data_IF_397213369380
#
_entry.id   IF_397213369380
#
_cell.length_a   1.000
_cell.length_b   1.000
_cell.length_c   1.000
_cell.angle_alpha   90.00
_cell.angle_beta   90.00
_cell.angle_gamma   90.00
#
_symmetry.space_group_name_H-M   'P 1'
#
loop_
_entity.id
_entity.type
_entity.pdbx_description
1 polymer ?
#
# COMPACT_ATOMS: atom_id res chain seq x y z
N UNK A 1 8.84 9.18 20.37
CA UNK A 1 7.47 9.11 20.30
C UNK A 1 7.13 7.63 19.51
N UNK A 2 6.81 7.23 20.40
CA UNK A 2 6.16 5.62 19.77
C UNK A 2 4.51 6.28 19.45
N UNK A 3 3.91 4.91 18.48
CA UNK A 3 2.15 5.44 18.48
C UNK A 3 1.30 5.25 19.80
N UNK A 4 1.89 4.77 20.80
CA UNK A 4 1.25 5.06 22.33
C UNK A 4 1.54 6.37 22.59
N UNK A 5 2.10 7.14 22.52
CA UNK A 5 2.49 8.93 22.46
C UNK A 5 2.02 10.11 22.08
N UNK A 6 0.77 9.25 21.01
CA UNK A 6 -0.22 10.24 20.39
C UNK A 6 -1.21 10.64 21.09
N UNK A 7 -1.67 12.18 20.68
CA UNK A 7 -3.26 12.51 21.09
C UNK A 7 -4.30 11.63 20.71
N UNK A 8 -5.20 11.45 21.37
CA UNK A 8 -6.67 10.54 21.26
C UNK A 8 -7.30 11.22 20.57
N UNK A 9 -7.09 11.88 19.61
CA UNK A 9 -7.59 12.37 18.39
C UNK A 9 -7.28 11.85 17.03
N UNK A 10 -5.84 11.54 17.07
CA UNK A 10 -5.14 10.74 16.08
C UNK A 10 -5.19 8.98 16.54
N UNK A 11 -5.91 8.48 18.00
CA UNK A 11 -6.24 7.51 17.76
C UNK A 11 -7.15 7.23 17.26
N UNK A 12 -8.07 8.05 16.81
CA UNK A 12 -9.11 7.61 16.29
C UNK A 12 -9.46 7.30 14.96
N UNK A 13 -8.19 7.95 14.22
CA UNK A 13 -8.02 7.71 12.71
C UNK A 13 -6.75 6.43 12.54
N UNK A 14 -6.18 6.09 13.52
CA UNK A 14 -5.50 5.33 13.69
C UNK A 14 -6.19 3.85 13.54
N UNK A 15 -6.82 3.74 14.67
CA UNK A 15 -7.98 2.53 14.80
C UNK A 15 -8.75 2.59 13.52
N UNK A 16 -9.17 3.56 12.74
CA UNK A 16 -9.99 3.57 11.75
C UNK A 16 -9.08 2.96 10.52
N UNK A 17 -8.06 3.18 10.32
CA UNK A 17 -7.22 2.70 9.24
C UNK A 17 -6.79 0.99 8.94
N UNK A 18 -6.48 0.73 10.92
CA UNK A 18 -5.87 -0.38 11.36
C UNK A 18 -7.68 -1.61 11.28
N UNK A 19 -8.66 -1.04 11.01
CA UNK A 19 -9.83 -1.69 10.53
C UNK A 19 -10.13 -2.60 9.23
N UNK A 20 -9.55 -1.74 8.58
CA UNK A 20 -9.41 -1.70 7.08
C UNK A 20 -8.41 -2.96 6.52
N UNK A 21 -6.97 -2.73 7.02
CA UNK A 21 -6.04 -3.47 6.45
C UNK A 21 -5.29 -4.23 7.40
N UNK A 22 -5.36 -5.50 6.84
CA UNK A 22 -4.44 -7.33 7.44
C UNK A 22 -4.01 -6.48 8.32
N UNK A 23 -2.55 -5.93 7.32
CA UNK A 23 -1.07 -5.76 8.02
C UNK A 23 -0.41 -4.19 7.18
N UNK A 24 -0.16 -3.11 7.96
CA UNK A 24 0.59 -2.05 8.16
C UNK A 24 2.11 -1.66 8.07
N UNK A 25 2.72 -1.32 6.73
CA UNK A 25 3.97 -1.74 6.52
C UNK A 25 4.61 -0.24 6.63
N UNK A 26 5.30 0.27 7.60
CA UNK A 26 6.02 1.50 7.45
C UNK A 26 7.43 1.83 7.32
N UNK A 27 7.77 2.34 6.20
CA UNK A 27 9.13 2.45 6.08
C UNK A 27 10.31 2.26 7.08
N UNK A 28 9.91 3.67 7.74
CA UNK A 28 11.35 3.77 8.95
C UNK A 28 11.24 2.53 9.96
N UNK A 29 10.10 1.67 9.98
CA UNK A 29 10.17 0.52 10.69
C UNK A 29 11.01 -0.47 9.86
N UNK A 30 10.84 -1.09 8.36
CA UNK A 30 11.18 -1.88 7.90
C UNK A 30 12.67 -1.83 7.73
N UNK A 31 13.04 -0.14 7.44
CA UNK A 31 14.30 0.54 6.91
C UNK A 31 14.62 -0.01 5.16
N UNK A 32 13.27 -0.32 4.81
CA UNK A 32 13.25 -0.23 3.00
C UNK A 32 11.87 0.64 2.48
N UNK A 33 12.05 1.22 1.15
CA UNK A 33 10.91 2.24 0.87
C UNK A 33 11.03 2.12 -0.47
N UNK A 34 10.10 2.52 -1.21
CA UNK A 34 9.79 2.65 -2.51
C UNK A 34 10.56 3.46 -3.02
N UNK A 35 11.88 3.77 -4.55
CA UNK A 35 10.54 2.74 -5.11
C UNK A 35 11.23 1.36 -5.21
N UNK A 36 12.72 1.10 -4.10
CA UNK A 36 13.63 -0.22 -3.75
C UNK A 36 12.42 -1.24 -4.36
N UNK A 37 12.51 -2.61 -5.09
CA UNK A 37 11.78 -3.49 -5.14
C UNK A 37 11.92 -4.38 -3.73
N UNK A 38 12.68 -4.34 -3.04
CA UNK A 38 12.56 -5.14 -1.58
C UNK A 38 11.50 -4.82 -0.97
N UNK A 39 11.29 -3.84 -1.00
CA UNK A 39 10.51 -3.45 0.02
C UNK A 39 8.83 -4.40 -0.31
N UNK A 40 8.92 -4.77 -2.13
CA UNK A 40 7.42 -5.38 -2.36
C UNK A 40 7.85 -6.85 -2.43
N UNK A 41 9.04 -6.93 -2.14
CA UNK A 41 9.65 -8.47 -1.99
C UNK A 41 9.02 -8.86 -0.43
N UNK A 42 9.08 -7.93 0.46
CA UNK A 42 9.43 -8.10 1.32
C UNK A 42 7.37 -8.43 1.95
N UNK A 43 6.64 -7.60 1.48
CA UNK A 43 5.38 -7.57 1.43
C UNK A 43 4.91 -8.81 0.85
N UNK A 44 5.28 -9.21 -0.07
CA UNK A 44 5.21 -10.64 -0.64
C UNK A 44 5.13 -11.79 -0.26
N UNK A 45 6.43 -12.10 0.28
CA UNK A 45 7.05 -13.10 1.25
C UNK A 45 6.17 -13.30 2.52
N UNK A 46 6.03 -12.00 3.33
CA UNK A 46 5.26 -12.38 4.78
C UNK A 46 3.91 -12.49 4.58
N UNK A 47 3.48 -12.47 3.30
CA UNK A 47 1.75 -12.10 3.54
C UNK A 47 1.43 -13.52 2.60
N UNK A 48 2.47 -14.04 2.22
CA UNK A 48 2.30 -15.12 0.71
C UNK A 48 1.61 -15.29 -0.43
N UNK A 49 2.03 -13.99 -0.37
CA UNK A 49 0.80 -13.52 -2.05
C UNK A 49 1.77 -13.79 -3.27
N UNK A 50 1.22 -14.33 -4.30
CA UNK A 50 1.00 -14.52 -5.58
C UNK A 50 1.16 -13.10 -6.29
N UNK A 51 2.31 -12.04 -7.08
CA UNK A 51 2.24 -11.41 -7.54
C UNK A 51 1.95 -10.88 -8.90
N UNK A 52 1.01 -12.17 -9.40
CA UNK A 52 0.25 -11.87 -10.38
C UNK A 52 -0.92 -12.34 -10.40
N UNK A 53 -1.71 -12.48 -8.59
CA UNK A 53 -2.59 -11.92 -8.03
C UNK A 53 -2.67 -10.78 -7.45
N UNK A 54 -2.17 -9.96 -6.95
CA UNK A 54 -1.69 -8.71 -6.20
C UNK A 54 -1.41 -7.36 -7.13
N UNK A 55 -2.32 -6.92 -6.35
CA UNK A 55 -2.92 -5.51 -7.20
C UNK A 55 -1.94 -4.25 -6.27
N UNK A 56 -0.97 -3.57 -6.66
CA UNK A 56 -0.58 -2.31 -6.23
C UNK A 56 -1.25 -1.03 -6.76
N UNK A 57 -1.40 -0.19 -6.15
CA UNK A 57 -2.13 1.44 -6.65
C UNK A 57 -1.54 2.75 -5.96
N UNK A 58 -0.90 3.53 -6.42
CA UNK A 58 0.16 4.42 -6.30
C UNK A 58 -0.13 5.53 -7.25
N UNK A 59 0.32 6.56 -6.08
CA UNK A 59 0.31 7.91 -7.34
C UNK A 59 1.75 8.16 -8.03
N UNK A 60 3.11 7.39 -7.54
CA UNK A 60 4.02 7.67 -7.90
C UNK A 60 4.52 6.91 -9.52
N UNK A 61 4.82 7.29 -10.11
CA UNK A 61 4.59 6.35 -11.33
C UNK A 61 6.09 5.35 -11.49
N UNK A 62 7.66 5.91 -10.60
CA UNK A 62 8.17 5.58 -9.93
C UNK A 62 8.10 4.16 -9.02
N UNK A 63 7.18 4.33 -8.04
CA UNK A 63 6.62 3.02 -7.67
C UNK A 63 5.96 1.88 -8.11
N UNK A 64 5.37 2.87 -9.27
CA UNK A 64 4.64 1.97 -10.10
C UNK A 64 5.43 0.44 -10.87
N UNK A 65 6.64 1.51 -11.17
CA UNK A 65 7.89 0.70 -12.01
C UNK A 65 8.51 -0.33 -10.93
N UNK A 66 8.66 -0.10 -9.92
CA UNK A 66 9.28 -1.00 -8.74
C UNK A 66 8.74 -2.41 -8.62
N UNK A 67 7.11 -1.92 -8.38
CA UNK A 67 6.51 -3.23 -8.37
C UNK A 67 6.43 -4.36 -9.68
N UNK A 68 6.51 -3.63 -10.55
CA UNK A 68 6.26 -4.62 -11.83
C UNK A 68 7.54 -5.27 -12.30
N UNK A 69 8.45 -4.68 -11.56
CA UNK A 69 9.92 -5.63 -11.50
C UNK A 69 9.51 -6.87 -11.26
N UNK A 70 8.46 -6.73 -10.28
CA UNK A 70 8.32 -8.53 -9.05
C UNK A 70 7.30 -8.91 -9.83
N UNK A 71 6.45 -8.50 -10.92
CA UNK A 71 5.14 -8.89 -11.68
C UNK A 71 4.04 -8.90 -10.93
N UNK A 72 3.86 -7.74 -9.95
CA UNK A 72 2.38 -7.30 -9.51
C UNK A 72 2.18 -6.61 -10.04
N UNK A 73 0.50 -6.64 -10.48
CA UNK A 73 -0.04 -6.11 -10.82
C UNK A 73 -0.19 -4.75 -10.34
N UNK A 74 -0.33 -3.60 -11.25
CA UNK A 74 -0.17 -1.84 -10.88
C UNK A 74 -1.22 -1.11 -11.53
N UNK A 75 -1.97 -0.69 -10.78
CA UNK A 75 -2.24 0.80 -11.25
C UNK A 75 -1.68 2.02 -10.63
N UNK A 76 -1.41 2.97 -11.90
CA UNK A 76 -0.83 4.08 -11.33
C UNK A 76 -2.40 5.52 -11.24
N UNK A 77 -2.56 5.38 -10.54
CA UNK A 77 -3.47 6.13 -9.91
C UNK A 77 -3.20 8.48 -10.07
N UNK A 78 -3.57 8.27 -11.55
CA UNK A 78 -3.10 9.74 -11.92
C UNK A 78 -3.75 10.78 -11.62
N UNK A 79 -3.77 11.90 -11.64
CA UNK A 79 -4.05 13.20 -11.28
C UNK A 79 -5.52 13.24 -11.24
N UNK A 80 -6.60 13.09 -10.64
CA UNK A 80 -7.88 12.98 -10.79
C UNK A 80 -8.96 12.30 -11.02
N UNK A 81 -8.35 11.01 -11.23
CA UNK A 81 -8.97 9.58 -10.60
C UNK A 81 -9.03 8.89 -9.35
N UNK A 82 -10.06 8.35 -8.67
CA UNK A 82 -10.86 7.92 -7.35
C UNK A 82 -10.95 6.48 -7.67
N UNK A 83 -10.57 5.69 -6.53
CA UNK A 83 -10.78 4.66 -6.35
C UNK A 83 -12.30 3.75 -6.22
N UNK A 84 -13.12 4.84 -6.46
CA UNK A 84 -14.65 4.30 -6.11
C UNK A 84 -15.04 4.70 -7.31
N UNK A 85 -14.62 5.11 -8.40
CA UNK A 85 -15.06 6.18 -9.82
C UNK A 85 -14.42 5.24 -10.58
N UNK A 86 -13.29 5.31 -10.58
CA UNK A 86 -12.20 4.94 -11.95
C UNK A 86 -11.57 3.34 -11.51
N UNK A 87 -11.80 2.68 -10.51
CA UNK A 87 -10.76 1.19 -9.85
C UNK A 87 -11.82 0.59 -9.94
N UNK A 88 -12.61 0.20 -8.44
CA UNK A 88 -13.45 -0.93 -7.99
C UNK A 88 -14.97 -0.23 -8.18
N UNK A 89 -14.89 -0.03 -9.79
CA UNK A 89 -16.42 0.17 -10.16
C UNK A 89 -17.53 -0.75 -9.24
N UNK A 90 -18.28 -0.70 -9.04
CA UNK A 90 -20.02 -1.00 -8.46
C UNK A 90 -19.84 -1.83 -10.38
N UNK A 91 -20.45 -3.49 -10.08
CA UNK A 91 -20.99 -4.15 -10.99
C UNK A 91 -22.61 -3.90 -11.04
N UNK A 92 -22.89 -2.73 -12.11
CA UNK A 92 -24.07 -2.87 -11.70
C UNK A 92 -24.63 -3.63 -12.69
#
# INVERSE_FOLDING_TARGET
MTLDDLPEFLSFARDGLMQIFDKIYYSHRVGLRKPGSEVFQLILDQNSLDPAKTLFIDDSPQHIEGAKALGIQTIFLAPGMTIEDDIFKPKN
#
